data_IF_826907942480
#
_entry.id   IF_826907942480
#
_cell.length_a   1.000
_cell.length_b   1.000
_cell.length_c   1.000
_cell.angle_alpha   90.00
_cell.angle_beta   90.00
_cell.angle_gamma   90.00
#
_symmetry.space_group_name_H-M   'P 1'
#
loop_
_entity.id
_entity.type
_entity.pdbx_description
1 polymer ?
#
# COMPACT_ATOMS: atom_id res chain seq x y z
N UNK A 1 35.11 -29.77 -1.82
CA UNK A 1 34.66 -28.71 -1.99
C UNK A 1 32.90 -28.29 -1.79
N UNK A 2 32.53 -28.52 -0.14
CA UNK A 2 31.47 -28.74 -0.05
C UNK A 2 30.33 -27.41 -0.32
N UNK A 3 29.77 -27.59 -1.44
CA UNK A 3 28.58 -26.75 -1.86
C UNK A 3 28.02 -25.69 -0.48
N UNK A 4 28.07 -24.63 -0.07
CA UNK A 4 27.22 -23.96 1.00
C UNK A 4 25.99 -23.82 0.63
N UNK A 5 24.66 -24.71 0.79
CA UNK A 5 23.63 -25.36 1.04
C UNK A 5 23.17 -23.85 1.55
N UNK A 6 22.29 -23.14 0.96
CA UNK A 6 21.78 -21.41 1.42
C UNK A 6 20.44 -21.95 1.88
N UNK A 7 20.60 -22.03 3.52
CA UNK A 7 19.64 -22.34 4.21
C UNK A 7 18.57 -21.91 4.17
N UNK A 8 17.16 -21.99 4.45
CA UNK A 8 16.19 -21.58 4.21
C UNK A 8 15.61 -19.86 4.77
N UNK A 9 16.32 -19.25 5.91
CA UNK A 9 15.86 -18.32 6.39
C UNK A 9 16.75 -17.24 5.40
N UNK A 10 18.13 -17.50 4.79
CA UNK A 10 18.36 -16.79 3.77
C UNK A 10 18.19 -16.52 2.57
N UNK A 11 17.49 -17.96 1.94
CA UNK A 11 16.45 -18.17 0.97
C UNK A 11 15.38 -16.91 0.93
N UNK A 12 14.91 -16.74 2.15
CA UNK A 12 13.97 -15.76 2.72
C UNK A 12 14.14 -14.09 2.28
N UNK A 13 15.60 -14.14 2.88
CA UNK A 13 15.80 -12.74 2.48
C UNK A 13 16.33 -12.06 1.21
N UNK A 14 16.68 -13.43 0.69
CA UNK A 14 17.31 -13.14 -0.81
C UNK A 14 15.59 -13.17 -1.72
N UNK A 15 14.73 -14.27 -1.40
CA UNK A 15 13.36 -13.49 -2.01
C UNK A 15 12.91 -12.17 -2.24
N UNK A 16 13.35 -11.77 -0.92
CA UNK A 16 12.34 -10.41 -0.63
C UNK A 16 13.43 -9.60 -1.28
N UNK A 17 14.91 -9.78 -2.00
CA UNK A 17 15.60 -8.53 -2.40
C UNK A 17 16.38 -8.03 -1.09
N UNK A 18 16.81 -8.88 0.11
CA UNK A 18 17.21 -8.73 1.50
C UNK A 18 18.42 -9.18 1.44
N UNK A 19 19.30 -9.51 1.05
CA UNK A 19 20.27 -10.99 1.20
C UNK A 19 20.87 -9.97 1.91
N UNK A 20 21.27 -8.48 2.26
CA UNK A 20 22.29 -8.57 3.46
C UNK A 20 22.08 -7.89 4.52
N UNK A 21 20.86 -8.18 5.07
CA UNK A 21 20.15 -7.92 6.35
C UNK A 21 19.83 -9.98 6.73
N UNK A 22 20.84 -10.57 5.79
CA UNK A 22 20.96 -11.59 6.73
C UNK A 22 22.42 -11.98 6.82
N UNK A 23 22.90 -11.26 8.22
CA UNK A 23 24.13 -10.74 8.33
C UNK A 23 24.33 -11.49 9.93
N UNK A 24 25.99 -11.29 10.75
CA UNK A 24 26.23 -11.90 11.63
C UNK A 24 25.25 -11.83 12.74
N UNK A 25 24.71 -10.83 13.10
CA UNK A 25 23.89 -10.06 13.92
C UNK A 25 22.74 -11.14 14.16
N UNK A 26 22.19 -11.41 12.85
CA UNK A 26 20.89 -12.30 13.06
C UNK A 26 21.17 -13.92 13.09
N UNK A 27 22.16 -14.31 12.15
CA UNK A 27 23.09 -15.93 12.40
C UNK A 27 23.25 -15.64 13.98
N UNK A 28 24.13 -14.87 15.12
CA UNK A 28 24.09 -15.00 16.35
C UNK A 28 22.46 -15.39 16.88
N UNK A 29 21.43 -14.85 16.79
CA UNK A 29 20.11 -15.15 17.82
C UNK A 29 19.56 -15.83 16.89
N UNK A 30 19.60 -16.26 16.16
CA UNK A 30 19.41 -17.42 15.17
C UNK A 30 20.08 -19.20 16.41
N UNK A 31 21.47 -18.76 16.61
CA UNK A 31 22.19 -19.67 16.78
C UNK A 31 21.76 -19.78 18.87
N UNK A 32 21.48 -18.58 19.44
CA UNK A 32 20.86 -18.45 20.73
C UNK A 32 19.15 -19.72 20.92
N UNK A 33 19.19 -19.73 19.84
CA UNK A 33 17.70 -20.61 19.53
C UNK A 33 16.26 -20.05 20.19
N UNK A 34 16.46 -18.64 19.96
CA UNK A 34 15.21 -17.89 20.56
C UNK A 34 13.93 -18.05 19.54
N UNK A 35 12.57 -18.38 20.27
CA UNK A 35 11.38 -18.58 19.54
C UNK A 35 11.19 -18.20 18.37
N UNK A 36 11.34 -16.79 18.76
CA UNK A 36 10.81 -15.51 18.13
C UNK A 36 12.17 -14.50 17.66
N UNK A 37 12.32 -13.73 16.74
CA UNK A 37 13.47 -12.72 16.31
C UNK A 37 12.72 -11.31 16.08
N UNK A 38 12.84 -10.82 16.25
CA UNK A 38 13.13 -9.22 16.04
C UNK A 38 14.54 -8.65 15.51
N UNK A 39 14.38 -8.43 14.13
CA UNK A 39 15.87 -8.10 13.20
C UNK A 39 15.59 -6.79 12.75
N UNK A 40 16.57 -5.86 13.44
CA UNK A 40 16.12 -4.64 13.16
C UNK A 40 17.00 -4.35 11.76
N UNK A 41 16.78 -3.18 10.49
CA UNK A 41 17.83 -3.05 9.20
C UNK A 41 17.18 -1.78 9.17
N UNK A 42 18.37 -0.33 8.89
CA UNK A 42 17.94 0.40 8.16
C UNK A 42 18.56 0.15 6.84
N UNK A 43 18.15 1.35 5.71
CA UNK A 43 18.86 1.65 4.09
C UNK A 43 18.43 2.62 3.77
N UNK A 44 19.54 3.09 3.38
CA UNK A 44 19.45 4.66 2.20
C UNK A 44 18.99 4.52 1.07
N UNK A 45 18.32 5.60 0.34
CA UNK A 45 18.16 5.54 -0.72
C UNK A 45 18.27 7.61 -1.40
N UNK A 46 18.09 7.78 -2.40
CA UNK A 46 18.51 8.62 -2.92
C UNK A 46 17.29 9.80 -2.17
N UNK A 47 15.96 8.89 -2.44
CA UNK A 47 14.93 9.66 -2.07
C UNK A 47 14.36 9.75 -0.50
N UNK A 48 15.34 9.35 0.36
CA UNK A 48 14.90 9.13 2.18
C UNK A 48 15.51 7.55 2.62
N UNK A 49 14.96 7.15 3.93
CA UNK A 49 15.77 6.20 4.05
C UNK A 49 14.48 5.25 4.74
N UNK A 50 14.68 3.66 4.79
CA UNK A 50 14.00 2.97 5.45
C UNK A 50 14.56 2.37 6.66
N UNK A 51 13.53 2.50 7.58
CA UNK A 51 13.91 1.37 9.32
C UNK A 51 12.67 0.40 9.00
N UNK A 52 13.11 -0.95 9.17
CA UNK A 52 12.44 -1.95 9.09
C UNK A 52 12.99 -2.75 10.07
N UNK A 53 11.80 -3.78 10.95
CA UNK A 53 11.89 -4.37 11.40
C UNK A 53 11.39 -5.76 10.82
N UNK A 54 12.42 -6.75 11.05
CA UNK A 54 12.29 -8.41 9.67
C UNK A 54 11.42 -9.03 11.37
N UNK A 55 10.18 -10.23 11.17
CA UNK A 55 9.86 -11.06 12.53
C UNK A 55 9.91 -12.14 11.90
N UNK A 56 11.31 -13.07 12.55
CA UNK A 56 11.49 -14.27 12.66
C UNK A 56 11.03 -15.56 12.84
N UNK A 57 10.47 -16.35 12.75
CA UNK A 57 10.05 -17.16 14.00
C UNK A 57 10.43 -18.93 13.70
N UNK A 58 11.01 -19.47 14.52
CA UNK A 58 11.54 -20.82 14.55
C UNK A 58 10.62 -21.77 14.66
N UNK A 59 9.93 -22.10 13.37
CA UNK A 59 9.78 -23.43 13.33
C UNK A 59 9.73 -24.55 14.34
N UNK A 60 8.58 -25.35 14.97
CA UNK A 60 8.23 -26.25 16.10
C UNK A 60 9.07 -27.56 15.30
N UNK A 61 8.44 -27.78 14.01
CA UNK A 61 8.19 -29.07 13.28
C UNK A 61 10.14 -29.30 12.74
N UNK A 62 10.63 -28.25 12.06
CA UNK A 62 11.83 -28.23 11.33
C UNK A 62 13.07 -27.67 12.32
N UNK A 63 13.12 -26.57 13.78
CA UNK A 63 13.47 -26.20 13.86
C UNK A 63 14.55 -24.79 13.28
N UNK A 64 14.06 -24.26 11.94
CA UNK A 64 14.07 -23.84 11.02
C UNK A 64 13.53 -22.40 11.12
N UNK A 65 13.63 -21.00 10.95
CA UNK A 65 13.39 -19.80 10.65
C UNK A 65 13.12 -19.36 9.53
N UNK A 66 12.16 -18.91 9.93
CA UNK A 66 11.18 -18.19 8.67
C UNK A 66 10.65 -16.92 8.70
N UNK A 67 11.10 -16.16 7.96
CA UNK A 67 10.37 -14.65 7.71
C UNK A 67 8.99 -14.55 8.08
N UNK A 68 8.25 -14.07 8.70
CA UNK A 68 6.99 -14.12 7.81
C UNK A 68 5.90 -12.66 8.04
N UNK A 69 6.59 -11.60 8.91
CA UNK A 69 6.46 -10.27 7.75
C UNK A 69 7.61 -9.56 8.27
N UNK A 70 7.31 -8.35 7.86
CA UNK A 70 8.07 -7.03 8.12
C UNK A 70 7.58 -5.54 8.48
N UNK A 71 8.04 -4.78 9.34
CA UNK A 71 7.38 -3.95 9.39
C UNK A 71 8.49 -2.69 9.27
N UNK A 72 7.75 -2.20 8.07
CA UNK A 72 8.92 -0.79 7.47
C UNK A 72 8.28 0.48 7.89
N UNK A 73 9.04 1.52 8.12
CA UNK A 73 8.93 3.04 8.47
C UNK A 73 9.84 3.49 7.08
N UNK A 74 8.81 4.01 5.89
CA UNK A 74 10.01 5.00 5.37
C UNK A 74 9.47 6.35 5.53
N UNK A 75 10.72 7.02 5.18
CA UNK A 75 10.78 8.84 5.33
C UNK A 75 10.81 8.83 3.37
N UNK A 76 9.73 10.16 3.54
CA UNK A 76 9.28 10.30 2.26
C UNK A 76 10.01 12.30 2.13
N UNK A 77 11.06 12.10 1.07
CA UNK A 77 11.49 13.72 1.21
C UNK A 77 12.05 14.27 1.94
N UNK A 78 12.39 15.62 1.67
CA UNK A 78 13.08 16.80 2.35
C UNK A 78 12.66 16.72 3.99
N UNK A 79 10.80 16.70 3.52
CA UNK A 79 10.04 17.59 4.61
C UNK A 79 9.87 16.09 5.72
N UNK A 80 10.42 15.39 5.25
CA UNK A 80 10.55 14.05 6.73
C UNK A 80 9.44 12.95 7.07
N UNK A 81 8.34 13.22 5.91
CA UNK A 81 6.96 12.51 6.08
C UNK A 81 7.41 10.94 6.14
N UNK A 82 7.23 10.33 7.54
CA UNK A 82 7.09 8.89 7.49
C UNK A 82 5.85 8.18 7.21
N UNK A 83 5.93 7.12 6.67
CA UNK A 83 4.71 6.39 6.05
C UNK A 83 5.19 5.17 6.76
N UNK A 84 4.45 3.70 7.33
CA UNK A 84 4.38 2.73 8.63
C UNK A 84 3.26 1.67 7.84
N UNK A 85 3.89 0.62 7.44
CA UNK A 85 3.24 -0.44 7.07
C UNK A 85 3.35 -2.00 7.57
N UNK A 86 2.97 -2.27 8.07
CA UNK A 86 3.48 -4.46 8.22
C UNK A 86 3.23 -5.00 6.63
N UNK A 87 3.91 -5.90 6.55
CA UNK A 87 4.08 -6.74 5.07
C UNK A 87 4.22 -7.79 5.57
N UNK A 88 3.21 -8.45 5.01
CA UNK A 88 3.09 -9.85 5.90
C UNK A 88 3.61 -10.80 4.39
N UNK A 89 4.44 -12.29 4.69
CA UNK A 89 4.75 -12.78 3.49
C UNK A 89 4.00 -13.97 3.79
N UNK A 90 3.82 -14.60 2.63
CA UNK A 90 2.93 -15.92 2.53
C UNK A 90 4.08 -16.96 1.86
N UNK A 91 4.03 -18.19 2.50
CA UNK A 91 5.15 -18.99 2.13
C UNK A 91 4.47 -20.20 2.12
N UNK A 92 3.37 -20.24 2.03
CA UNK A 92 2.58 -21.57 1.49
C UNK A 92 3.00 -21.60 -0.40
N UNK A 93 3.01 -22.87 -0.39
CA UNK A 93 3.07 -23.53 -1.97
C UNK A 93 1.49 -23.23 -2.26
N UNK A 94 1.48 -22.89 -3.49
CA UNK A 94 0.36 -22.50 -4.11
C UNK A 94 -0.13 -24.03 -4.60
N UNK A 95 -1.76 -24.29 -3.94
CA UNK A 95 -2.32 -25.36 -4.56
C UNK A 95 -3.30 -24.84 -5.74
N UNK A 96 -3.88 -25.66 -6.44
CA UNK A 96 -4.61 -25.55 -7.22
C UNK A 96 -5.82 -24.87 -6.83
N UNK A 97 -6.17 -23.76 -7.20
CA UNK A 97 -7.77 -22.39 -7.00
C UNK A 97 -7.85 -21.92 -5.68
N UNK A 98 -6.74 -21.89 -4.84
CA UNK A 98 -6.12 -20.65 -4.06
C UNK A 98 -5.79 -19.25 -4.35
N UNK A 99 -6.54 -18.12 -4.04
CA UNK A 99 -5.97 -16.84 -4.18
C UNK A 99 -4.46 -17.11 -3.51
N UNK A 100 -3.78 -16.36 -4.89
CA UNK A 100 -2.04 -15.96 -4.47
C UNK A 100 -2.32 -15.16 -3.94
N UNK A 101 -1.65 -15.20 -2.54
CA UNK A 101 -1.53 -13.78 -2.10
C UNK A 101 0.14 -13.30 -2.59
N UNK A 102 0.24 -11.75 -3.43
CA UNK A 102 1.51 -11.65 -3.45
C UNK A 102 2.25 -11.12 -2.33
N UNK A 103 3.44 -11.42 -2.65
CA UNK A 103 4.66 -10.92 -1.66
C UNK A 103 5.30 -9.52 -2.61
N UNK A 104 5.35 -8.68 -1.10
CA UNK A 104 5.83 -7.81 -1.25
C UNK A 104 7.76 -7.96 -1.15
N UNK A 105 8.62 -7.60 -2.64
CA UNK A 105 9.89 -7.71 -2.40
C UNK A 105 10.08 -6.18 -1.30
N UNK A 106 11.38 -6.17 -0.91
CA UNK A 106 11.50 -5.41 0.23
C UNK A 106 11.79 -3.52 -0.44
N UNK A 107 12.10 -3.59 -1.81
CA UNK A 107 12.18 -2.61 -2.50
C UNK A 107 10.56 -1.68 -2.95
N UNK A 108 10.01 -2.63 -3.14
CA UNK A 108 8.94 -2.57 -3.67
C UNK A 108 7.59 -2.32 -2.46
N UNK A 109 7.95 -2.39 -1.49
CA UNK A 109 7.17 -2.08 0.16
C UNK A 109 8.01 -0.66 0.54
N UNK A 110 8.90 -0.86 0.07
CA UNK A 110 9.51 1.25 0.15
C UNK A 110 8.83 1.82 -0.98
N UNK A 111 8.92 1.54 -2.44
CA UNK A 111 8.04 2.19 -3.42
C UNK A 111 6.82 2.65 -3.05
N UNK A 112 5.98 1.61 -2.40
CA UNK A 112 4.81 1.69 -1.98
C UNK A 112 4.19 2.54 -0.99
N UNK A 113 5.34 2.39 0.07
CA UNK A 113 5.24 3.83 0.93
C UNK A 113 5.51 4.95 0.09
N UNK A 114 6.78 5.29 -0.15
CA UNK A 114 7.04 6.49 -0.98
C UNK A 114 5.34 6.91 -1.47
N UNK A 115 4.49 6.50 -2.28
CA UNK A 115 3.52 6.41 -2.85
C UNK A 115 3.14 6.23 -4.32
N UNK A 116 4.08 5.61 -4.64
CA UNK A 116 4.17 4.78 -6.02
C UNK A 116 3.22 3.52 -6.74
N UNK A 117 2.66 3.15 -7.37
CA UNK A 117 2.53 1.91 -7.95
C UNK A 117 3.57 1.09 -7.93
N UNK A 118 3.05 -0.23 -7.49
CA UNK A 118 3.85 -1.86 -8.02
C UNK A 118 3.20 -2.79 -8.44
N UNK A 119 3.91 -3.47 -9.15
CA UNK A 119 3.03 -4.37 -9.85
C UNK A 119 3.12 -5.60 -9.19
N UNK A 120 2.22 -6.56 -8.97
CA UNK A 120 2.46 -8.12 -8.51
C UNK A 120 2.34 -9.17 -9.73
N UNK A 121 3.30 -9.42 -10.42
CA UNK A 121 3.33 -10.62 -11.34
C UNK A 121 2.38 -11.43 -11.55
N UNK A 122 1.98 -12.36 -9.94
CA UNK A 122 1.61 -13.58 -10.26
C UNK A 122 0.22 -13.47 -9.82
N UNK A 123 -0.61 -11.68 -9.84
CA UNK A 123 -2.13 -11.83 -9.75
C UNK A 123 -2.04 -10.84 -10.95
N UNK A 124 -1.32 -10.06 -11.69
CA UNK A 124 -1.02 -9.40 -12.81
C UNK A 124 -1.77 -8.05 -12.58
N UNK A 125 -1.42 -7.92 -11.60
CA UNK A 125 -2.68 -6.19 -10.66
C UNK A 125 -1.60 -5.54 -10.43
N UNK A 126 -1.59 -3.86 -10.32
CA UNK A 126 -1.32 -2.34 -9.36
C UNK A 126 -1.73 -2.86 -8.34
N UNK A 127 -0.78 -2.24 -7.03
CA UNK A 127 -1.27 -2.11 -6.45
C UNK A 127 -0.56 -0.42 -5.11
N UNK A 128 -1.66 0.29 -5.13
CA UNK A 128 -1.09 1.59 -4.55
C UNK A 128 -1.62 2.11 -3.70
N UNK A 129 -0.50 2.57 -2.57
CA UNK A 129 -1.47 3.07 -1.04
C UNK A 129 -2.00 3.98 -1.29
N UNK A 130 -3.05 4.29 -0.16
CA UNK A 130 -3.80 4.99 -0.13
C UNK A 130 -3.66 6.00 1.05
N UNK A 131 -2.72 7.04 0.99
CA UNK A 131 -2.33 7.63 2.38
C UNK A 131 -3.11 8.30 3.50
N UNK A 132 -4.42 8.64 3.04
CA UNK A 132 -5.61 9.34 4.05
C UNK A 132 -6.28 8.15 4.43
N UNK A 133 -6.62 6.93 4.23
CA UNK A 133 -7.23 5.97 4.57
C UNK A 133 -6.27 4.71 5.53
N UNK A 134 -6.75 4.52 6.68
CA UNK A 134 -6.19 4.25 7.67
C UNK A 134 -7.03 2.83 8.29
N UNK A 135 -6.19 1.41 8.09
CA UNK A 135 -6.99 0.67 8.35
C UNK A 135 -7.01 0.09 10.41
N UNK A 136 -7.71 -0.75 11.29
CA UNK A 136 -7.58 -0.62 12.30
C UNK A 136 -6.22 -0.91 12.93
N UNK A 137 -5.93 -1.56 12.06
CA UNK A 137 -4.25 -2.31 12.42
C UNK A 137 -3.46 -1.23 11.99
N UNK A 138 -3.80 -0.06 11.94
CA UNK A 138 -2.79 1.10 11.57
C UNK A 138 -2.00 1.12 10.26
N UNK A 139 -2.11 0.07 9.60
CA UNK A 139 -1.60 -0.05 8.10
C UNK A 139 -2.71 0.93 7.71
N UNK A 140 -1.70 1.70 6.31
CA UNK A 140 -2.75 2.44 5.37
C UNK A 140 -3.45 1.17 4.34
N UNK A 141 -4.70 1.83 4.30
CA UNK A 141 -5.59 0.86 3.27
C UNK A 141 -4.53 1.09 1.83
N UNK A 142 -4.88 0.24 0.65
CA UNK A 142 -4.44 0.45 -0.70
C UNK A 142 -5.75 0.56 -1.75
N UNK A 143 -5.56 1.07 -3.00
CA UNK A 143 -6.23 0.67 -4.22
C UNK A 143 -5.48 -0.21 -5.18
N UNK A 144 -6.49 -1.16 -5.42
CA UNK A 144 -5.76 -2.40 -6.47
C UNK A 144 -6.63 -1.77 -7.76
N UNK A 145 -5.59 -2.13 -9.00
CA UNK A 145 -5.88 -2.33 -10.01
C UNK A 145 -5.86 -3.47 -10.96
N UNK A 146 -6.69 -4.52 -11.14
CA UNK A 146 -6.45 -5.95 -11.76
C UNK A 146 -6.12 -5.46 -12.98
N UNK A 147 -5.91 -7.09 -13.82
CA UNK A 147 -6.22 -7.00 -15.58
C UNK A 147 -7.04 -6.38 -16.05
N UNK A 148 -8.50 -6.64 -15.50
CA UNK A 148 -9.73 -5.86 -16.24
C UNK A 148 -9.35 -4.43 -16.23
N UNK A 149 -8.97 -3.69 -15.29
CA UNK A 149 -8.68 -2.50 -15.25
C UNK A 149 -8.16 -2.10 -16.62
N UNK A 150 -6.84 -2.80 -17.29
CA UNK A 150 -6.75 -2.69 -18.31
C UNK A 150 -5.17 -1.97 -18.69
N UNK A 151 -4.79 -1.74 -17.56
CA UNK A 151 -3.32 -0.75 -17.65
C UNK A 151 -2.34 -1.49 -17.99
N UNK A 152 -1.35 -0.97 -18.87
CA UNK A 152 -0.47 -2.07 -19.53
C UNK A 152 0.80 -1.28 -19.82
N UNK A 153 1.43 -1.63 -18.78
CA UNK A 153 3.18 -0.23 -18.74
C UNK A 153 3.73 0.00 -20.11
N UNK A 154 4.04 -1.69 -20.40
CA UNK A 154 4.59 -1.72 -21.46
C UNK A 154 4.13 -1.34 -22.78
N UNK A 155 2.98 -1.12 -23.15
CA UNK A 155 2.04 -0.48 -23.92
C UNK A 155 2.73 0.87 -24.17
N UNK A 156 2.50 1.27 -22.84
CA UNK A 156 2.65 3.22 -22.16
C UNK A 156 3.93 3.40 -22.38
N UNK A 157 4.51 2.49 -22.34
CA UNK A 157 6.06 2.98 -22.32
C UNK A 157 6.54 2.90 -23.95
N UNK A 158 5.35 2.06 -24.51
CA UNK A 158 5.98 2.25 -26.26
C UNK A 158 5.31 3.65 -26.74
N UNK A 159 3.91 3.80 -26.28
CA UNK A 159 4.41 5.48 -26.40
C UNK A 159 5.09 6.45 -26.21
N UNK A 160 5.95 6.40 -25.32
CA UNK A 160 6.67 7.12 -25.34
C UNK A 160 8.56 7.03 -26.15
N UNK A 161 9.42 8.59 -26.21
CA UNK A 161 10.46 8.20 -26.99
C UNK A 161 11.60 7.77 -26.06
N UNK A 162 11.07 6.76 -24.70
CA UNK A 162 12.27 5.80 -23.96
C UNK A 162 13.26 5.37 -24.77
N UNK A 163 14.91 5.38 -24.51
CA UNK A 163 15.61 4.41 -25.17
C UNK A 163 15.91 3.05 -24.85
N UNK A 164 15.20 2.95 -23.36
CA UNK A 164 15.97 1.25 -23.01
C UNK A 164 14.60 0.59 -21.93
N UNK A 165 13.21 0.16 -22.92
CA UNK A 165 11.92 0.29 -22.74
C UNK A 165 12.08 -1.01 -21.61
N UNK A 166 12.83 -2.21 -22.04
CA UNK A 166 12.42 -3.13 -21.38
C UNK A 166 12.98 -3.02 -19.85
N UNK A 167 14.14 -2.90 -19.63
CA UNK A 167 14.85 -2.21 -18.19
C UNK A 167 14.07 -1.36 -17.49
N UNK A 168 13.22 -0.46 -18.19
CA UNK A 168 12.07 0.55 -17.39
C UNK A 168 11.37 0.19 -17.50
N UNK A 169 10.68 -1.13 -18.25
CA UNK A 169 9.56 -1.47 -17.88
C UNK A 169 9.35 -2.48 -16.43
N UNK A 170 10.92 -3.36 -16.52
CA UNK A 170 10.59 -4.18 -15.14
C UNK A 170 10.94 -3.19 -13.68
N UNK A 171 11.98 -1.73 -14.02
CA UNK A 171 12.09 -0.96 -12.91
C UNK A 171 10.51 -0.66 -12.23
N UNK A 172 9.33 0.09 -13.42
CA UNK A 172 8.46 0.68 -13.22
C UNK A 172 7.49 -0.71 -12.51
N UNK A 173 7.59 -2.05 -12.92
CA UNK A 173 6.83 -3.03 -12.15
C UNK A 173 7.13 -2.76 -10.78
N UNK A 174 8.29 -2.70 -10.54
CA UNK A 174 9.02 -2.62 -9.26
C UNK A 174 8.59 -1.37 -8.13
N UNK A 175 7.90 -0.70 -9.03
CA UNK A 175 7.61 0.82 -8.18
C UNK A 175 9.06 1.91 -8.30
N UNK A 176 10.08 1.78 -8.95
CA UNK A 176 11.15 2.36 -8.65
C UNK A 176 10.32 3.81 -9.32
N UNK A 177 11.17 4.72 -9.06
CA UNK A 177 11.34 6.42 -9.61
C UNK A 177 12.98 6.16 -10.56
N UNK A 178 12.52 6.10 -11.50
CA UNK A 178 13.44 5.58 -12.64
C UNK A 178 14.25 7.08 -13.03
N UNK A 179 15.26 7.00 -13.30
CA UNK A 179 16.02 7.52 -14.31
C UNK A 179 16.24 6.88 -15.40
N UNK A 180 15.81 7.62 -16.23
CA UNK A 180 15.72 6.85 -17.80
C UNK A 180 15.99 8.07 -18.71
N UNK A 181 16.84 7.38 -19.94
CA UNK A 181 17.09 8.68 -21.56
C UNK A 181 15.64 8.33 -22.06
N UNK A 182 15.19 9.87 -23.04
CA UNK A 182 14.27 9.84 -23.38
C UNK A 182 14.59 10.78 -24.92
N UNK A 183 14.51 10.44 -26.16
CA UNK A 183 14.59 11.49 -27.40
C UNK A 183 13.78 12.59 -26.83
N UNK A 184 14.77 13.80 -27.35
CA UNK A 184 13.64 15.54 -27.20
C UNK A 184 13.36 15.07 -29.18
N UNK A 185 12.62 15.95 -29.46
CA UNK A 185 12.43 16.97 -31.00
C UNK A 185 13.43 16.31 -31.99
N UNK A 186 14.44 16.95 -31.52
CA UNK A 186 15.95 16.56 -32.46
C UNK A 186 16.64 15.82 -32.53
N UNK A 187 16.05 14.55 -31.81
CA UNK A 187 17.00 13.40 -31.18
C UNK A 187 18.12 13.23 -30.09
N UNK A 188 18.29 14.61 -29.67
CA UNK A 188 18.63 14.44 -28.46
C UNK A 188 18.27 13.72 -27.22
N UNK A 189 19.42 12.92 -26.43
CA UNK A 189 19.01 11.96 -25.23
C UNK A 189 19.06 13.15 -23.85
N UNK A 190 17.89 13.32 -23.28
CA UNK A 190 18.06 13.58 -22.22
C UNK A 190 17.36 13.06 -20.85
N UNK A 191 18.16 13.02 -19.90
CA UNK A 191 17.97 12.19 -18.67
C UNK A 191 16.97 12.50 -17.86
N UNK A 192 15.49 11.97 -17.70
CA UNK A 192 14.24 12.17 -17.16
C UNK A 192 13.83 11.33 -15.80
N UNK A 193 13.50 11.17 -14.92
CA UNK A 193 12.72 11.13 -13.83
C UNK A 193 11.41 10.36 -14.18
N UNK A 194 11.13 9.10 -14.18
CA UNK A 194 9.88 8.35 -14.41
C UNK A 194 9.20 7.57 -13.56
N UNK A 195 7.82 7.35 -13.04
CA UNK A 195 7.11 6.18 -12.72
C UNK A 195 5.74 6.50 -13.43
N UNK A 196 5.19 5.19 -13.08
CA UNK A 196 3.66 5.04 -13.61
C UNK A 196 3.07 5.77 -13.34
N UNK A 197 1.94 5.83 -13.71
CA UNK A 197 0.90 6.68 -13.42
C UNK A 197 -0.89 5.93 -13.87
N UNK A 198 -1.36 4.94 -13.00
CA UNK A 198 -1.95 3.77 -13.41
C UNK A 198 -3.40 4.45 -13.75
N UNK A 199 -3.80 5.49 -12.88
CA UNK A 199 -5.24 6.32 -13.18
C UNK A 199 -5.52 7.33 -14.54
N UNK A 200 -4.12 7.80 -14.51
CA UNK A 200 -4.14 8.58 -16.28
C UNK A 200 -3.89 7.22 -16.96
N UNK A 201 -3.72 6.21 -17.29
CA UNK A 201 -2.72 5.24 -18.07
C UNK A 201 -1.62 5.85 -18.73
N UNK A 202 -0.90 6.67 -18.67
CA UNK A 202 0.35 7.39 -18.34
C UNK A 202 1.49 6.87 -17.85
N UNK A 203 2.63 8.19 -18.13
CA UNK A 203 3.98 7.89 -17.25
C UNK A 203 3.61 9.31 -16.79
N UNK A 204 4.45 9.47 -15.61
CA UNK A 204 4.74 11.06 -14.88
C UNK A 204 6.05 11.25 -14.71
N UNK A 205 6.63 12.37 -16.09
CA UNK A 205 8.06 12.28 -16.28
C UNK A 205 8.19 13.75 -14.90
N UNK A 206 9.41 13.51 -15.19
CA UNK A 206 10.08 14.41 -14.12
C UNK A 206 11.67 15.22 -14.45
N UNK A 207 11.92 16.02 -14.46
CA UNK A 207 13.38 16.87 -14.57
C UNK A 207 14.31 16.18 -13.53
N UNK A 208 15.58 16.51 -14.03
CA UNK A 208 16.62 16.09 -12.90
C UNK A 208 16.47 16.52 -11.37
N UNK A 209 15.81 17.89 -11.33
CA UNK A 209 15.66 18.31 -9.97
C UNK A 209 14.36 17.53 -9.45
N UNK A 210 13.53 16.72 -9.85
CA UNK A 210 12.75 16.08 -9.75
C UNK A 210 11.44 17.17 -9.44
N UNK A 211 10.87 17.77 -10.52
CA UNK A 211 10.10 18.64 -10.63
C UNK A 211 9.25 18.21 -11.93
N UNK A 212 8.10 18.17 -11.54
CA UNK A 212 6.98 17.60 -12.67
C UNK A 212 7.31 18.49 -14.09
N UNK A 213 7.50 17.67 -15.07
CA UNK A 213 7.64 17.98 -16.45
C UNK A 213 6.24 18.32 -17.14
N UNK A 214 5.15 19.38 -17.20
CA UNK A 214 3.78 19.36 -17.25
C UNK A 214 3.69 18.72 -18.91
N UNK A 215 2.48 18.21 -19.32
CA UNK A 215 2.16 17.45 -20.29
C UNK A 215 2.61 18.29 -21.39
N UNK A 216 2.18 19.70 -21.61
CA UNK A 216 2.64 20.51 -22.82
C UNK A 216 3.85 20.54 -23.16
N UNK A 217 4.69 20.50 -22.11
CA UNK A 217 6.02 20.14 -22.10
C UNK A 217 6.19 19.38 -22.63
N UNK A 218 5.90 17.92 -22.38
CA UNK A 218 5.98 17.07 -22.72
C UNK A 218 6.07 16.66 -24.28
N UNK A 219 4.92 17.39 -24.47
CA UNK A 219 4.70 17.45 -26.16
C UNK A 219 5.37 18.99 -26.60
N UNK A 220 6.27 19.83 -26.37
CA UNK A 220 6.83 20.32 -26.87
C UNK A 220 8.03 20.00 -26.91
N UNK A 221 8.68 19.55 -26.17
CA UNK A 221 9.90 18.70 -26.01
C UNK A 221 9.98 17.08 -26.73
N UNK A 222 8.85 16.74 -27.33
CA UNK A 222 8.50 15.34 -27.85
C UNK A 222 8.93 13.94 -26.98
N UNK A 223 8.91 14.41 -26.42
CA UNK A 223 9.12 13.20 -25.07
C UNK A 223 7.73 12.32 -25.39
N UNK A 224 6.74 12.85 -26.29
CA UNK A 224 5.30 12.15 -26.23
C UNK A 224 4.70 12.61 -27.80
N UNK A 225 4.24 12.01 -28.34
CA UNK A 225 3.34 13.04 -29.79
C UNK A 225 1.79 13.59 -29.38
N UNK A 226 1.86 14.71 -30.01
CA UNK A 226 0.64 15.41 -30.08
C UNK A 226 -0.72 14.65 -29.69
N UNK A 227 -0.69 13.78 -30.47
CA UNK A 227 -2.22 12.67 -29.92
C UNK A 227 -2.16 12.11 -29.01
N UNK A 228 -1.10 11.48 -28.45
CA UNK A 228 -0.89 11.44 -27.28
C UNK A 228 -0.94 12.37 -25.96
N UNK A 229 -0.59 13.46 -26.04
CA UNK A 229 -1.06 14.56 -25.38
C UNK A 229 -2.69 14.94 -25.62
N UNK A 230 -3.48 15.11 -26.35
CA UNK A 230 -4.62 15.04 -26.36
C UNK A 230 -5.20 14.13 -26.12
N UNK A 231 -5.12 13.36 -26.17
CA UNK A 231 -5.73 11.95 -25.41
C UNK A 231 -5.78 11.92 -23.81
N UNK A 232 -4.53 12.31 -23.43
CA UNK A 232 -4.33 12.40 -21.80
C UNK A 232 -4.97 13.60 -21.36
N UNK A 233 -5.09 14.44 -22.10
CA UNK A 233 -5.72 16.26 -21.00
C UNK A 233 -7.26 15.39 -21.31
N UNK A 234 -7.52 14.69 -22.02
CA UNK A 234 -9.33 14.37 -22.55
C UNK A 234 -9.64 13.66 -21.25
N UNK A 235 -8.61 12.26 -21.11
CA UNK A 235 -9.14 11.67 -19.81
C UNK A 235 -8.49 12.20 -18.48
N UNK A 236 -7.79 13.92 -18.59
CA UNK A 236 -7.80 13.99 -17.59
C UNK A 236 -8.90 14.43 -16.92
N UNK A 237 -9.33 15.70 -17.81
CA UNK A 237 -10.94 16.37 -17.51
C UNK A 237 -12.22 15.18 -17.16
N UNK A 238 -12.14 14.31 -17.93
CA UNK A 238 -13.04 12.81 -17.43
C UNK A 238 -13.01 12.28 -15.70
N UNK A 239 -11.99 12.35 -15.65
CA UNK A 239 -11.41 11.69 -14.16
C UNK A 239 -11.60 12.88 -13.48
N UNK A 240 -11.27 13.92 -13.40
CA UNK A 240 -12.14 15.29 -12.82
C UNK A 240 -13.57 15.48 -12.54
N UNK A 241 -14.08 14.95 -13.79
CA UNK A 241 -15.44 14.97 -13.99
C UNK A 241 -16.10 14.11 -13.27
N UNK A 242 -15.67 12.81 -12.79
CA UNK A 242 -15.81 11.40 -12.60
C UNK A 242 -15.79 11.76 -10.69
N UNK A 243 -15.15 12.31 -9.73
CA UNK A 243 -14.67 12.85 -8.57
C UNK A 243 -15.58 13.46 -7.93
N UNK A 244 -15.86 14.72 -9.05
CA UNK A 244 -16.48 15.59 -8.54
C UNK A 244 -17.96 15.15 -8.42
N UNK A 245 -18.54 14.40 -9.44
CA UNK A 245 -19.86 13.73 -8.90
C UNK A 245 -19.73 12.38 -8.31
N UNK A 246 -19.12 12.20 -7.60
CA UNK A 246 -18.87 10.86 -6.30
C UNK A 246 -19.00 11.68 -5.16
N UNK A 247 -18.20 13.15 -5.35
CA UNK A 247 -18.14 13.98 -3.63
C UNK A 247 -19.27 14.29 -3.59
N UNK A 248 -20.07 14.74 -4.74
CA UNK A 248 -21.63 15.36 -4.31
C UNK A 248 -22.03 14.19 -3.74
N UNK A 249 -22.30 12.80 -4.24
CA UNK A 249 -23.14 11.51 -3.93
C UNK A 249 -22.51 11.42 -2.29
N UNK A 250 -21.69 11.31 -1.99
CA UNK A 250 -20.83 10.55 -0.68
C UNK A 250 -21.83 11.80 0.31
N UNK A 251 -21.81 13.34 0.44
CA UNK A 251 -22.23 14.40 0.37
C UNK A 251 -23.87 14.46 0.79
N UNK A 252 -24.52 13.76 -0.07
CA UNK A 252 -26.14 13.34 0.02
C UNK A 252 -26.12 12.34 1.06
N UNK A 253 -25.21 11.08 1.47
CA UNK A 253 -25.30 10.23 2.02
C UNK A 253 -25.00 10.89 3.32
N UNK A 254 -24.40 11.44 3.76
CA UNK A 254 -23.96 12.24 4.85
C UNK A 254 -24.74 12.89 5.54
N UNK A 255 -26.08 13.50 4.33
CA UNK A 255 -27.09 14.16 5.35
C UNK A 255 -27.96 13.76 5.50
N UNK A 256 -28.61 12.60 5.21
CA UNK A 256 -29.65 11.83 5.10
C UNK A 256 -29.47 11.09 6.58
N UNK A 257 -28.16 10.50 7.01
CA UNK A 257 -28.23 9.64 8.35
C UNK A 257 -27.63 10.93 9.40
N UNK A 258 -27.74 12.35 8.98
CA UNK A 258 -28.76 13.03 10.39
C UNK A 258 -29.92 13.64 10.17
N UNK A 259 -30.48 13.25 9.32
CA UNK A 259 -32.07 13.29 9.49
C UNK A 259 -32.74 12.14 10.19
N UNK A 260 -31.90 10.84 10.35
CA UNK A 260 -32.67 9.89 11.11
C UNK A 260 -31.97 9.82 12.49
N UNK A 261 -31.16 10.69 12.74
CA UNK A 261 -30.78 10.94 14.11
C UNK A 261 -31.42 11.66 14.74
N UNK A 262 -32.56 12.76 14.45
CA UNK A 262 -33.07 14.14 14.78
C UNK A 262 -34.57 13.31 14.78
N UNK A 263 -35.47 12.04 14.02
CA UNK A 263 -36.72 11.67 14.14
C UNK A 263 -36.61 10.73 15.31
N UNK A 264 -35.65 9.77 15.12
CA UNK A 264 -35.14 8.86 16.58
C UNK A 264 -35.49 9.77 18.04
N UNK A 265 -34.63 10.97 17.97
CA UNK A 265 -34.50 11.86 19.39
C UNK A 265 -35.88 12.63 19.77
N UNK A 266 -37.32 12.54 18.81
CA UNK A 266 -38.48 13.22 18.86
C UNK A 266 -39.26 11.64 19.06
N UNK A 267 -39.37 10.78 19.06
CA UNK A 267 -39.91 9.38 19.20
C UNK A 267 -39.92 9.02 20.80
N UNK A 268 -38.98 9.16 21.50
CA UNK A 268 -38.33 8.74 23.13
C UNK A 268 -39.12 9.34 23.77
N UNK A 269 -39.56 10.71 23.80
CA UNK A 269 -40.07 11.24 25.05
C UNK A 269 -41.65 11.07 25.09
N UNK A 270 -42.92 10.05 24.52
CA UNK A 270 -43.98 10.00 24.32
C UNK A 270 -44.34 8.68 24.66
N UNK A 271 -43.52 8.25 25.16
CA UNK A 271 -43.35 6.29 25.50
C UNK A 271 -43.25 5.88 27.24
N UNK A 272 -42.83 7.07 28.13
CA UNK A 272 -42.65 7.18 29.42
C UNK A 272 -43.84 7.58 30.58
N UNK A 273 -45.15 7.53 30.34
CA UNK A 273 -46.68 7.77 31.15
C UNK A 273 -47.26 6.64 30.78
N UNK A 274 -47.39 5.42 30.83
CA UNK A 274 -48.61 4.55 31.22
C UNK A 274 -48.23 3.58 31.99
N UNK A 275 -47.93 3.06 32.91
CA UNK A 275 -47.55 2.16 34.09
C UNK A 275 -46.70 2.60 35.27
N UNK A 276 -48.17 2.99 36.30
CA UNK A 276 -48.19 3.14 38.03
C UNK A 276 -49.96 2.52 37.35
N UNK A 277 -50.20 1.16 38.28
CA UNK A 277 -51.28 0.69 38.52
C UNK A 277 -51.46 -0.66 38.78
N UNK A 278 -51.33 -1.71 40.06
CA UNK A 278 -52.05 -2.58 40.34
C UNK A 278 -50.96 -3.83 41.54
N UNK A 279 -50.95 -3.67 42.15
CA UNK A 279 -50.09 -4.27 42.90
C UNK A 279 -51.04 -4.73 44.23
N UNK A 280 -51.30 -6.36 44.16
CA UNK A 280 -52.32 -6.96 44.62
C UNK A 280 -52.32 -6.60 46.39
N UNK A 281 -52.80 -6.73 47.23
CA UNK A 281 -52.82 -6.96 48.74
C UNK A 281 -52.76 -8.94 48.97
N UNK A 282 -52.46 -9.05 50.35
CA UNK A 282 -52.28 -10.01 51.66
C UNK A 282 -51.86 -9.85 52.67
N UNK A 283 -51.98 -10.57 53.83
CA UNK A 283 -52.22 -9.60 54.94
C UNK A 283 -51.43 -9.42 56.54
N UNK A 284 -51.97 -8.82 57.03
CA UNK A 284 -51.50 -7.85 58.53
C UNK A 284 -51.15 -9.63 59.70
N UNK A 285 -50.37 -9.56 60.16
CA UNK A 285 -50.13 -9.47 61.66
C UNK A 285 -48.94 -9.10 62.17
N UNK A 286 -48.49 -7.95 62.98
CA UNK A 286 -48.20 -7.66 64.31
C UNK A 286 -46.84 -8.17 64.80
N UNK A 287 -45.88 -7.34 65.29
CA UNK A 287 -45.15 -6.69 66.62
C UNK A 287 -44.43 -8.03 67.12
N UNK A 288 -42.92 -7.73 67.52
CA UNK A 288 -42.47 -7.09 68.39
C UNK A 288 -41.14 -7.48 67.90
N UNK A 289 -40.13 -5.93 68.32
CA UNK A 289 -39.40 -5.72 69.74
C UNK A 289 -38.18 -7.15 69.61
N UNK A 290 -37.18 -7.06 69.72
CA UNK A 290 -36.19 -6.30 70.68
C UNK A 290 -34.86 -6.46 70.20
N UNK A 291 -34.07 -5.07 70.21
CA UNK A 291 -32.98 -5.44 71.20
C UNK A 291 -31.24 -6.57 70.29
N UNK A 292 -30.22 -6.15 70.04
CA UNK A 292 -28.81 -6.53 70.15
C UNK A 292 -27.83 -6.14 68.98
#
# INVERSE_FOLDING_TARGET
MEGNEVNITQKHFMLIGMKEAYNDTLIKKMQEGLPSIEHPYSKKYDEGNSDTVFHLRKSATTGDYFLHKFDMTAQRGENGETRSQTFYLNHKKEEEGQKVKDNFTYKMAYNFLQGRPVHHAKSDSWERIKPKEKLQNGNFNSERFDKAYGYDVGKVIDEYSVVYKSSLKESLERGNFQKEKFLNKEGKQEELYVTPAIRSGSLILYDLDKKLIPLDQQIEKGYISQELGEKLKQRQLEQQQKEQKTEQQDNKQTNNQTKDQKEKQQQSTKKGQKQKDGEPKAPRKQHKQTTG
#
